data_IF_499852224310
#
_entry.id   IF_499852224310
#
_cell.length_a   1.000
_cell.length_b   1.000
_cell.length_c   1.000
_cell.angle_alpha   90.00
_cell.angle_beta   90.00
_cell.angle_gamma   90.00
#
_symmetry.space_group_name_H-M   'P 1'
#
loop_
_entity.id
_entity.type
_entity.pdbx_description
1 polymer ?
#
# COMPACT_ATOMS: atom_id res chain seq x y z
N UNK A 1 50.46 -7.79 4.96
CA UNK A 1 50.21 -6.89 5.56
C UNK A 1 48.25 -7.06 5.03
N UNK A 2 47.70 -8.07 5.18
CA UNK A 2 46.09 -7.46 4.14
C UNK A 2 45.42 -6.66 5.09
N UNK A 3 44.42 -5.74 4.83
CA UNK A 3 43.66 -5.04 5.19
C UNK A 3 42.44 -5.74 5.93
N UNK A 4 42.32 -6.17 7.36
CA UNK A 4 40.92 -6.99 7.68
C UNK A 4 40.04 -6.19 6.83
N UNK A 5 39.67 -6.96 5.93
CA UNK A 5 37.93 -6.15 5.59
C UNK A 5 37.07 -6.17 6.53
N UNK A 6 36.75 -4.87 5.89
CA UNK A 6 36.10 -3.73 6.80
C UNK A 6 34.73 -4.32 7.44
N UNK A 7 34.19 -4.44 8.70
CA UNK A 7 33.13 -4.86 9.10
C UNK A 7 32.25 -4.99 8.61
N UNK A 8 31.67 -6.27 8.02
CA UNK A 8 30.56 -6.69 7.99
C UNK A 8 29.30 -5.63 8.59
N UNK A 9 28.88 -4.57 8.49
CA UNK A 9 27.74 -4.15 9.08
C UNK A 9 26.93 -4.43 8.58
N UNK A 10 26.24 -5.40 9.31
CA UNK A 10 25.10 -6.28 9.14
C UNK A 10 24.07 -5.35 10.00
N UNK A 11 24.17 -4.02 9.31
CA UNK A 11 22.76 -2.85 9.77
C UNK A 11 21.98 -3.74 10.33
N UNK A 12 22.01 -3.28 11.95
CA UNK A 12 21.78 -4.02 13.11
C UNK A 12 19.93 -2.70 12.15
N UNK A 13 19.25 -3.64 11.20
CA UNK A 13 17.91 -3.21 11.04
C UNK A 13 16.91 -3.94 12.43
N UNK A 14 16.62 -3.19 13.23
CA UNK A 14 15.96 -3.61 14.34
C UNK A 14 14.33 -4.86 13.57
N UNK A 15 14.65 -6.15 14.15
CA UNK A 15 13.93 -6.79 12.65
C UNK A 15 12.03 -6.71 13.00
N UNK A 16 12.10 -5.69 14.16
CA UNK A 16 10.85 -5.29 13.85
C UNK A 16 10.32 -4.13 13.25
N UNK A 17 11.13 -2.85 12.74
CA UNK A 17 11.58 -1.92 12.18
C UNK A 17 11.35 -2.87 10.93
N UNK A 18 12.12 -3.63 10.29
CA UNK A 18 12.17 -4.35 9.13
C UNK A 18 10.40 -5.23 8.58
N UNK A 19 10.46 -5.87 9.55
CA UNK A 19 8.87 -6.19 9.52
C UNK A 19 7.46 -5.29 9.24
N UNK A 20 7.62 -4.54 9.75
CA UNK A 20 6.63 -2.94 10.01
C UNK A 20 6.67 -2.34 8.58
N UNK A 21 7.74 -2.13 8.34
CA UNK A 21 7.85 -1.53 6.63
C UNK A 21 8.10 -2.64 5.63
N UNK A 22 7.97 -3.44 5.74
CA UNK A 22 7.42 -4.73 4.64
C UNK A 22 5.70 -5.03 4.78
N UNK A 23 5.18 -4.76 5.82
CA UNK A 23 3.78 -4.22 5.87
C UNK A 23 3.56 -3.58 5.12
N UNK A 24 3.74 -2.14 5.69
CA UNK A 24 3.77 -0.94 5.06
C UNK A 24 3.63 -0.98 3.44
N UNK A 25 4.79 -1.39 2.82
CA UNK A 25 5.33 -1.62 1.60
C UNK A 25 4.37 -2.75 1.10
N UNK A 26 3.67 -3.68 1.53
CA UNK A 26 2.97 -4.57 0.84
C UNK A 26 1.53 -3.82 0.89
N UNK A 27 0.93 -3.22 1.78
CA UNK A 27 -0.13 -2.30 1.50
C UNK A 27 -0.31 -1.32 0.90
N UNK A 28 1.20 -0.58 0.55
CA UNK A 28 1.36 0.32 -0.52
C UNK A 28 0.69 0.05 -1.95
N UNK A 29 1.43 -1.73 -1.88
CA UNK A 29 1.11 -1.73 -3.30
C UNK A 29 -0.46 -2.30 -3.63
N UNK A 30 -0.83 -2.97 -2.38
CA UNK A 30 -2.45 -3.59 -2.85
C UNK A 30 -3.39 -1.89 -3.37
N UNK A 31 -2.86 -0.67 -2.38
CA UNK A 31 -3.42 0.50 -2.54
C UNK A 31 -3.38 0.82 -4.53
N UNK A 32 -2.06 0.97 -4.63
CA UNK A 32 -1.54 1.71 -5.75
C UNK A 32 -2.27 0.56 -6.83
N UNK A 33 -2.55 -1.04 -6.17
CA UNK A 33 -3.28 -1.69 -7.41
C UNK A 33 -4.63 -1.43 -7.69
N UNK A 34 -5.56 -1.05 -6.36
CA UNK A 34 -6.84 -0.37 -6.30
C UNK A 34 -6.81 0.73 -7.18
N UNK A 35 -5.80 1.63 -7.35
CA UNK A 35 -5.99 2.57 -8.13
C UNK A 35 -5.77 2.24 -9.56
N UNK A 36 -4.97 1.32 -10.24
CA UNK A 36 -4.84 0.92 -11.36
C UNK A 36 -6.08 0.07 -12.01
N UNK A 37 -6.23 -0.58 -10.68
CA UNK A 37 -8.04 -1.17 -11.40
C UNK A 37 -9.21 -0.54 -11.45
N UNK A 38 -8.90 0.81 -10.66
CA UNK A 38 -10.06 1.75 -10.89
C UNK A 38 -10.05 2.32 -12.29
N UNK A 39 -9.27 2.41 -12.48
CA UNK A 39 -8.80 2.58 -14.41
C UNK A 39 -9.28 1.51 -15.21
N UNK A 40 -8.80 0.50 -15.08
CA UNK A 40 -9.01 -0.54 -15.57
C UNK A 40 -10.53 -1.21 -15.72
N UNK A 41 -11.17 -0.91 -14.88
CA UNK A 41 -13.03 -1.56 -14.80
C UNK A 41 -13.65 -0.61 -15.88
N UNK A 42 -13.61 0.14 -16.33
CA UNK A 42 -14.55 1.19 -17.13
C UNK A 42 -14.19 0.74 -18.43
N UNK A 43 -12.35 0.18 -18.55
CA UNK A 43 -12.30 -0.13 -20.01
C UNK A 43 -12.39 -1.59 -20.41
N UNK A 44 -13.33 -2.57 -19.43
CA UNK A 44 -13.79 -3.52 -19.62
C UNK A 44 -14.95 -3.76 -20.63
N UNK A 45 -15.60 -2.48 -20.66
CA UNK A 45 -16.83 -2.47 -20.99
C UNK A 45 -17.85 -3.46 -19.96
N UNK A 46 -19.13 -3.81 -20.44
CA UNK A 46 -19.79 -4.38 -19.56
C UNK A 46 -19.64 -6.14 -19.20
N UNK A 47 -18.68 -6.38 -19.47
CA UNK A 47 -18.43 -7.57 -19.46
C UNK A 47 -16.87 -7.96 -18.92
N UNK A 48 -16.48 -8.03 -18.39
CA UNK A 48 -14.98 -8.48 -17.67
C UNK A 48 -14.74 -9.73 -17.70
N UNK A 49 -13.19 -9.86 -17.98
CA UNK A 49 -12.84 -11.27 -18.20
C UNK A 49 -12.88 -12.16 -16.30
N UNK A 50 -13.20 -13.25 -16.13
CA UNK A 50 -13.44 -13.74 -14.81
C UNK A 50 -12.50 -13.45 -13.57
N UNK A 51 -10.62 -13.99 -14.61
CA UNK A 51 -9.64 -13.69 -13.64
C UNK A 51 -9.98 -12.39 -13.39
N UNK A 52 -9.87 -10.96 -13.99
CA UNK A 52 -9.91 -9.38 -13.65
C UNK A 52 -11.05 -9.34 -12.42
N UNK A 53 -11.90 -10.05 -12.59
CA UNK A 53 -13.20 -10.01 -11.56
C UNK A 53 -12.47 -10.27 -10.04
N UNK A 54 -12.18 -11.40 -10.31
CA UNK A 54 -11.27 -12.22 -9.06
C UNK A 54 -10.09 -11.64 -8.47
N UNK A 55 -9.17 -10.72 -9.19
CA UNK A 55 -8.16 -9.98 -8.49
C UNK A 55 -8.84 -8.57 -8.17
N UNK A 56 -9.89 -7.97 -8.87
CA UNK A 56 -10.33 -6.90 -8.24
C UNK A 56 -11.30 -7.41 -7.20
N UNK A 57 -11.63 -8.56 -6.85
CA UNK A 57 -12.10 -8.73 -5.44
C UNK A 57 -11.26 -8.66 -4.59
N UNK A 58 -10.45 -9.51 -5.03
CA UNK A 58 -9.45 -9.66 -4.13
C UNK A 58 -8.80 -8.54 -3.65
N UNK A 59 -8.65 -7.36 -4.39
CA UNK A 59 -7.79 -5.98 -4.16
C UNK A 59 -8.76 -5.45 -3.26
N UNK A 60 -10.21 -5.54 -3.37
CA UNK A 60 -11.63 -5.01 -2.34
C UNK A 60 -11.00 -5.31 -1.46
N UNK A 61 -11.15 -6.78 -1.02
CA UNK A 61 -11.32 -6.87 0.34
C UNK A 61 -10.35 -6.97 1.46
N UNK A 62 -8.78 -6.82 0.62
CA UNK A 62 -7.62 -6.61 1.31
C UNK A 62 -7.32 -5.28 1.64
N UNK A 63 -7.94 -4.05 1.21
CA UNK A 63 -8.08 -2.89 0.96
C UNK A 63 -8.96 -2.13 1.50
N UNK A 64 -10.29 -2.29 1.59
CA UNK A 64 -11.27 -2.29 1.73
C UNK A 64 -11.80 -1.68 3.42
N UNK A 65 -11.00 -3.01 4.40
CA UNK A 65 -10.84 -2.24 5.54
C UNK A 65 -10.04 -1.10 6.29
N UNK A 66 -9.64 -0.46 5.27
CA UNK A 66 -8.67 0.68 5.63
C UNK A 66 -9.50 1.86 4.55
N UNK A 67 -9.59 1.33 3.43
CA UNK A 67 -10.27 2.52 2.48
C UNK A 67 -11.55 2.74 2.98
N UNK A 68 -12.31 1.90 3.79
CA UNK A 68 -13.70 2.37 3.86
C UNK A 68 -14.06 3.11 4.74
N UNK A 69 -13.65 3.18 5.91
CA UNK A 69 -13.86 4.00 7.21
C UNK A 69 -13.24 5.13 6.24
N UNK A 70 -11.95 5.47 5.76
CA UNK A 70 -11.21 6.74 5.34
C UNK A 70 -12.35 7.37 4.62
N UNK A 71 -12.76 6.62 3.27
CA UNK A 71 -13.96 7.12 2.54
C UNK A 71 -14.73 8.05 3.01
N UNK A 72 -15.47 7.70 4.51
CA UNK A 72 -16.95 7.52 4.71
C UNK A 72 -16.15 8.75 5.52
N UNK A 73 -14.76 9.20 5.95
CA UNK A 73 -14.83 10.36 6.63
C UNK A 73 -14.33 12.10 5.52
N UNK A 74 -13.91 11.53 4.05
CA UNK A 74 -14.13 12.34 3.48
C UNK A 74 -15.09 12.79 2.70
N UNK A 75 -15.43 14.39 2.23
CA UNK A 75 -16.43 14.70 1.34
C UNK A 75 -16.76 13.49 0.61
N UNK A 76 -17.76 13.72 -0.14
CA UNK A 76 -18.07 13.26 -1.17
C UNK A 76 -17.64 13.44 -2.75
N UNK A 77 -16.80 13.20 -3.61
CA UNK A 77 -16.47 14.22 -4.81
C UNK A 77 -16.78 14.07 -5.86
N UNK A 78 -18.32 13.54 -5.99
CA UNK A 78 -18.86 13.46 -7.31
C UNK A 78 -18.59 12.11 -8.03
N UNK A 79 -18.73 11.31 -6.97
CA UNK A 79 -18.18 9.65 -7.39
C UNK A 79 -16.72 9.04 -7.55
N UNK A 80 -15.82 10.33 -7.12
CA UNK A 80 -14.32 10.07 -7.41
C UNK A 80 -13.80 9.60 -5.81
N UNK A 81 -13.61 8.19 -5.97
CA UNK A 81 -13.03 7.99 -4.83
C UNK A 81 -11.43 8.35 -4.36
N UNK A 82 -11.17 9.46 -3.66
CA UNK A 82 -9.46 9.95 -3.06
C UNK A 82 -9.32 9.44 -2.27
N UNK A 83 -10.11 8.61 -1.52
CA UNK A 83 -9.48 7.71 0.10
C UNK A 83 -7.87 6.87 0.02
N UNK A 84 -7.76 6.42 -1.40
CA UNK A 84 -6.74 5.71 -1.47
C UNK A 84 -5.26 6.98 -1.48
N UNK A 85 -5.59 8.13 -2.05
CA UNK A 85 -4.27 9.01 -1.44
C UNK A 85 -4.27 9.48 -0.49
N UNK A 86 -5.05 9.45 0.52
CA UNK A 86 -5.14 10.03 1.89
C UNK A 86 -4.59 8.77 2.86
N UNK A 87 -5.06 7.55 1.90
CA UNK A 87 -4.27 6.41 3.05
C UNK A 87 -2.83 6.03 2.46
N UNK A 88 -2.29 6.46 1.44
CA UNK A 88 -0.97 6.37 0.65
C UNK A 88 -0.06 7.67 1.43
N UNK A 89 -0.51 8.97 1.72
CA UNK A 89 -0.27 9.81 2.62
C UNK A 89 0.06 9.53 3.89
N UNK A 90 -0.81 9.08 4.52
CA UNK A 90 -0.75 8.11 6.22
C UNK A 90 0.48 7.71 6.34
N UNK A 91 0.60 6.27 4.98
CA UNK A 91 1.59 5.26 5.09
C UNK A 91 2.88 5.57 4.92
N UNK A 92 3.07 6.66 3.92
CA UNK A 92 4.61 7.11 3.86
C UNK A 92 4.96 8.26 5.27
N UNK A 93 3.55 8.69 5.87
CA UNK A 93 3.80 9.55 7.10
C UNK A 93 4.39 8.61 8.08
N UNK A 94 3.91 7.11 8.54
CA UNK A 94 3.61 6.33 9.95
C UNK A 94 4.81 5.52 8.97
N UNK A 95 5.50 5.47 7.84
CA UNK A 95 7.18 4.85 7.68
C UNK A 95 8.17 6.08 8.33
N UNK A 96 8.08 6.93 7.98
CA UNK A 96 9.23 8.21 8.39
C UNK A 96 9.33 7.97 9.90
N UNK A 97 7.61 8.29 10.55
CA UNK A 97 7.80 8.01 12.04
C UNK A 97 8.14 6.88 12.63
N UNK A 98 7.74 5.73 12.03
CA UNK A 98 8.62 4.20 12.47
C UNK A 98 9.99 4.21 12.52
N UNK A 99 11.00 4.74 11.10
CA UNK A 99 12.11 5.23 10.90
C UNK A 99 12.86 5.61 11.44
N UNK A 100 12.26 6.49 12.25
CA UNK A 100 12.83 7.38 13.26
C UNK A 100 12.79 6.96 14.68
N UNK A 101 11.70 6.21 14.92
CA UNK A 101 11.66 6.28 16.76
C UNK A 101 11.98 4.78 16.82
N UNK A 102 12.20 3.84 15.98
CA UNK A 102 12.24 1.96 16.03
C UNK A 102 13.70 2.16 15.71
#
# INVERSE_FOLDING_TARGET
MLPSVNRFNWDKENNLTALINAVITLFTFAIFARVILSFVIPMTGGRPHPILVTIITFVNQITEPVLGPVRRSLPSFGGFDFSPMAVLIFLIFLRRVVDSAL
#
